data_IF_648995488955
#
_entry.id   IF_648995488955
#
_cell.length_a   1.000
_cell.length_b   1.000
_cell.length_c   1.000
_cell.angle_alpha   90.00
_cell.angle_beta   90.00
_cell.angle_gamma   90.00
#
_symmetry.space_group_name_H-M   'P 1'
#
loop_
_entity.id
_entity.type
_entity.pdbx_description
1 polymer ?
#
# COMPACT_ATOMS: atom_id res chain seq x y z
N UNK A 1 10.31 24.32 -3.06
CA UNK A 1 10.05 23.14 -3.26
C UNK A 1 9.13 22.58 -2.67
N UNK A 2 8.27 21.81 -3.75
CA UNK A 2 6.74 20.91 -3.32
C UNK A 2 7.56 19.61 -2.61
N UNK A 3 7.50 19.43 -1.34
CA UNK A 3 7.82 17.99 -0.90
C UNK A 3 6.93 17.22 -1.79
N UNK A 4 7.41 16.47 -2.09
CA UNK A 4 6.91 15.11 -2.87
C UNK A 4 6.38 14.06 -2.11
N UNK A 5 5.06 14.15 -1.97
CA UNK A 5 4.03 12.85 -1.03
C UNK A 5 4.89 11.45 -1.75
N UNK A 6 5.06 10.66 -0.69
CA UNK A 6 5.14 9.19 -0.99
C UNK A 6 3.88 8.51 -1.85
N UNK A 7 4.28 8.40 -3.01
CA UNK A 7 3.59 7.46 -3.39
C UNK A 7 2.98 8.59 -4.88
N UNK A 8 2.67 9.98 -4.76
CA UNK A 8 2.70 10.95 -5.47
C UNK A 8 3.30 10.62 -6.90
N UNK A 9 2.26 10.95 -7.87
CA UNK A 9 3.08 11.27 -9.35
C UNK A 9 3.51 10.11 -9.88
N UNK A 10 2.48 10.01 -11.55
CA UNK A 10 3.01 10.00 -12.47
C UNK A 10 3.85 10.71 -12.81
N UNK A 11 4.82 10.48 -14.02
CA UNK A 11 5.83 11.30 -14.78
C UNK A 11 5.27 12.11 -15.00
N UNK A 12 5.86 12.89 -15.97
CA UNK A 12 5.22 14.01 -16.96
C UNK A 12 4.91 13.22 -18.14
N UNK A 13 3.67 13.70 -19.06
CA UNK A 13 2.96 12.95 -19.82
C UNK A 13 4.59 13.97 -21.63
N UNK A 14 5.06 13.18 -21.84
CA UNK A 14 5.85 13.25 -23.44
C UNK A 14 5.22 12.40 -24.49
N UNK A 15 5.18 13.48 -25.67
CA UNK A 15 4.36 12.76 -26.91
C UNK A 15 3.25 11.84 -26.63
N UNK A 16 2.49 12.39 -25.43
CA UNK A 16 1.14 12.14 -25.45
C UNK A 16 0.92 10.87 -24.47
N UNK A 17 1.92 10.11 -24.01
CA UNK A 17 2.66 9.38 -23.28
C UNK A 17 2.60 9.16 -21.68
N UNK A 18 2.00 8.81 -21.16
CA UNK A 18 2.41 8.88 -19.69
C UNK A 18 3.07 7.88 -18.93
N UNK A 19 4.04 8.50 -18.22
CA UNK A 19 5.54 7.69 -17.34
C UNK A 19 5.05 7.83 -16.26
N UNK A 20 5.36 6.12 -15.55
CA UNK A 20 5.35 5.79 -14.55
C UNK A 20 6.29 6.29 -13.13
N UNK A 21 6.13 7.11 -12.75
CA UNK A 21 7.64 7.20 -11.65
C UNK A 21 7.54 6.35 -10.74
N UNK A 22 9.26 5.48 -10.76
CA UNK A 22 9.37 5.27 -9.54
C UNK A 22 9.90 5.59 -8.54
N UNK A 23 9.82 5.24 -7.58
CA UNK A 23 10.22 5.54 -5.92
C UNK A 23 10.22 4.40 -5.27
N UNK A 24 11.60 4.73 -3.88
CA UNK A 24 12.47 4.56 -3.38
C UNK A 24 12.35 4.87 -2.15
N UNK A 25 11.70 4.30 -1.19
CA UNK A 25 11.77 4.60 0.33
C UNK A 25 12.63 3.61 1.48
N UNK A 26 13.38 3.62 1.92
CA UNK A 26 14.44 2.56 2.58
C UNK A 26 14.51 3.11 3.71
N UNK A 27 14.54 2.64 5.37
CA UNK A 27 14.63 2.93 6.46
C UNK A 27 14.11 4.13 7.15
N UNK A 28 12.83 4.41 6.36
CA UNK A 28 11.71 5.44 6.44
C UNK A 28 11.00 5.50 7.69
N UNK A 29 10.52 6.40 8.89
CA UNK A 29 9.43 6.73 9.15
C UNK A 29 8.63 7.57 8.69
N UNK A 30 7.35 7.26 8.24
CA UNK A 30 5.92 8.10 7.47
C UNK A 30 4.92 8.04 8.57
N UNK A 31 4.45 9.40 8.44
CA UNK A 31 3.37 8.97 10.04
C UNK A 31 2.43 10.06 8.93
N UNK A 32 0.90 9.55 9.58
CA UNK A 32 -0.49 10.56 8.54
C UNK A 32 -1.14 9.87 8.67
N UNK A 33 -2.71 10.38 8.37
CA UNK A 33 -3.93 10.07 8.89
C UNK A 33 -4.71 9.71 7.98
N UNK A 34 -5.13 10.41 7.04
CA UNK A 34 -6.01 9.51 5.62
C UNK A 34 -5.33 9.88 4.43
N UNK A 35 -5.25 8.43 4.34
CA UNK A 35 -4.86 8.01 2.70
C UNK A 35 -2.97 9.44 2.36
N UNK A 36 -2.44 8.80 3.22
CA UNK A 36 -0.88 9.78 3.42
C UNK A 36 0.09 9.37 2.64
N UNK A 37 -0.32 7.82 2.26
CA UNK A 37 0.67 7.50 0.79
C UNK A 37 -0.89 7.37 -0.13
N UNK A 38 -0.29 7.99 -1.07
CA UNK A 38 -1.48 8.15 -2.26
C UNK A 38 -0.79 8.59 -3.60
N UNK A 39 -1.46 7.98 -4.96
CA UNK A 39 -0.80 8.64 -5.96
C UNK A 39 -0.82 7.07 -7.05
N UNK A 40 -0.05 7.69 -8.34
CA UNK A 40 -0.05 6.52 -9.06
C UNK A 40 1.44 6.24 -9.22
N UNK A 41 2.18 6.66 -8.83
CA UNK A 41 3.57 5.85 -9.06
C UNK A 41 4.11 4.58 -8.43
N UNK A 42 4.90 3.77 -9.20
CA UNK A 42 5.44 2.31 -8.62
C UNK A 42 6.13 2.74 -7.36
N UNK A 43 5.76 2.42 -6.23
CA UNK A 43 6.83 2.94 -4.73
C UNK A 43 7.21 1.55 -4.21
N UNK A 44 8.42 1.78 -3.76
CA UNK A 44 8.87 0.26 -2.81
C UNK A 44 9.42 1.23 -1.59
N UNK A 45 8.83 0.11 -0.71
CA UNK A 45 8.60 0.99 0.96
C UNK A 45 9.55 -0.41 1.55
N UNK A 46 10.91 -0.10 2.03
CA UNK A 46 11.50 -1.14 2.34
C UNK A 46 11.94 -0.91 4.16
N UNK A 47 11.66 -1.88 4.75
CA UNK A 47 11.98 -1.46 5.96
C UNK A 47 11.41 0.08 6.75
N UNK A 48 10.41 0.08 6.40
CA UNK A 48 9.67 1.70 6.92
C UNK A 48 8.92 1.41 8.14
N UNK A 49 8.63 2.33 8.65
CA UNK A 49 7.86 2.26 9.81
C UNK A 49 6.72 3.59 9.30
N UNK A 50 5.25 2.78 9.12
CA UNK A 50 4.43 3.52 8.86
C UNK A 50 3.66 3.54 10.31
N UNK A 51 3.24 4.84 10.17
CA UNK A 51 2.72 5.77 11.54
C UNK A 51 1.36 5.70 11.60
N UNK A 52 0.15 5.19 12.05
CA UNK A 52 -1.07 5.84 11.94
C UNK A 52 -1.37 6.74 13.00
N UNK A 53 -2.40 8.03 12.57
CA UNK A 53 -2.27 9.25 13.82
C UNK A 53 -3.85 9.03 14.15
N UNK A 54 -4.45 9.39 14.92
CA UNK A 54 -5.65 9.06 16.07
C UNK A 54 -6.70 10.05 15.56
N UNK A 55 -7.28 10.12 15.04
CA UNK A 55 -7.99 11.03 14.77
C UNK A 55 -9.73 10.94 15.65
N UNK A 56 -9.97 10.27 16.53
CA UNK A 56 -11.23 10.38 17.69
C UNK A 56 -12.61 9.41 16.67
N UNK A 57 -12.07 8.77 15.13
CA UNK A 57 -12.64 8.06 14.39
C UNK A 57 -13.57 6.94 14.36
N UNK A 58 -14.06 6.51 14.21
CA UNK A 58 -14.32 4.83 14.09
C UNK A 58 -13.41 4.16 12.93
N UNK A 59 -13.09 5.17 11.80
CA UNK A 59 -11.83 4.62 10.98
C UNK A 59 -11.19 5.88 10.87
N UNK A 60 -10.38 5.58 11.80
CA UNK A 60 -8.55 6.51 12.49
C UNK A 60 -7.82 6.86 10.81
N UNK A 61 -7.73 5.81 10.31
CA UNK A 61 -6.65 6.04 9.18
C UNK A 61 -6.77 5.30 8.22
N UNK A 62 -5.87 5.63 6.86
CA UNK A 62 -5.62 5.00 5.38
C UNK A 62 -4.45 4.72 5.74
N UNK A 63 -3.88 3.84 5.63
CA UNK A 63 -2.09 4.18 4.98
C UNK A 63 -1.81 4.54 3.22
N UNK A 64 -2.85 3.54 3.03
CA UNK A 64 -2.58 3.95 1.30
C UNK A 64 -3.83 4.53 0.73
N UNK A 65 -3.55 5.40 -0.42
CA UNK A 65 -4.97 5.43 -1.47
C UNK A 65 -4.58 5.10 -3.03
N UNK A 66 -3.89 4.22 -3.30
CA UNK A 66 -2.76 3.91 -4.53
C UNK A 66 -4.35 4.10 -5.66
N UNK A 67 -3.86 4.91 -7.04
CA UNK A 67 -4.02 5.26 -8.10
C UNK A 67 -3.51 4.55 -9.15
N UNK A 68 -3.51 3.17 -9.27
CA UNK A 68 -2.71 2.60 -10.16
C UNK A 68 -3.53 2.72 -11.36
N UNK A 69 -2.71 2.59 -12.88
CA UNK A 69 -3.48 2.87 -14.07
C UNK A 69 -3.80 1.68 -14.18
N UNK A 70 -4.91 1.47 -15.23
CA UNK A 70 -5.11 0.03 -15.82
C UNK A 70 -4.24 -0.41 -16.59
N UNK A 71 -3.36 -2.04 -16.96
CA UNK A 71 -2.65 -1.55 -17.36
C UNK A 71 -1.15 -1.71 -16.51
N UNK A 72 -0.86 -0.60 -15.53
CA UNK A 72 0.32 -1.00 -14.99
C UNK A 72 1.04 -1.64 -14.50
N UNK A 73 1.86 -2.15 -14.18
CA UNK A 73 2.30 -3.62 -13.94
C UNK A 73 2.68 -3.47 -12.41
N UNK A 74 3.14 -2.38 -11.07
CA UNK A 74 3.41 -2.78 -10.22
C UNK A 74 2.23 -1.31 -9.51
N UNK A 75 1.95 -1.57 -8.34
CA UNK A 75 1.55 -0.27 -7.76
C UNK A 75 2.80 0.20 -6.22
N UNK A 76 2.12 0.07 -5.27
CA UNK A 76 2.98 0.05 -4.25
C UNK A 76 3.30 -1.14 -3.28
N UNK A 77 4.64 -1.33 -3.20
CA UNK A 77 4.64 -2.51 -2.64
C UNK A 77 5.69 -2.58 -1.27
N UNK A 78 5.42 -2.85 -0.21
CA UNK A 78 6.07 -2.75 1.21
C UNK A 78 6.62 -4.10 1.32
N UNK A 79 8.10 -4.18 1.99
CA UNK A 79 8.66 -5.40 2.22
C UNK A 79 9.59 -4.71 3.60
N UNK A 80 8.90 -5.37 4.61
CA UNK A 80 9.57 -5.90 5.60
C UNK A 80 9.48 -4.43 6.27
N UNK A 81 8.00 -3.64 6.20
CA UNK A 81 7.57 -2.28 7.02
C UNK A 81 6.86 -2.52 8.33
N UNK A 82 6.75 -1.96 9.27
CA UNK A 82 5.83 -2.08 10.09
C UNK A 82 4.88 -0.65 10.35
N UNK A 83 3.26 -1.78 9.90
CA UNK A 83 2.38 -0.47 10.36
C UNK A 83 1.73 -1.13 11.74
N UNK A 84 1.73 0.46 12.08
CA UNK A 84 1.70 0.86 13.49
C UNK A 84 0.88 2.82 13.45
N UNK A 85 1.05 2.48 14.82
CA UNK A 85 0.22 4.13 15.38
C UNK A 85 -0.65 3.65 16.82
N UNK A 86 -0.69 5.33 17.17
CA UNK A 86 -2.04 5.38 18.24
C UNK A 86 -3.38 5.19 18.37
N UNK A 87 -3.84 4.35 16.96
CA UNK A 87 -5.06 4.34 16.95
C UNK A 87 -5.72 3.01 18.06
N UNK A 88 -6.98 3.38 18.19
CA UNK A 88 -7.65 2.14 19.08
C UNK A 88 -7.65 0.79 18.17
N UNK A 89 -7.52 -0.49 18.52
CA UNK A 89 -7.83 -1.50 17.77
C UNK A 89 -8.78 -1.51 16.83
N UNK A 90 -8.73 -1.92 15.87
CA UNK A 90 -9.18 -2.43 14.50
C UNK A 90 -9.91 -0.93 13.90
N UNK A 91 -9.20 -0.10 13.53
CA UNK A 91 -9.70 1.38 13.65
C UNK A 91 -8.71 1.45 11.79
N UNK A 92 -8.17 0.94 11.52
CA UNK A 92 -6.93 1.93 10.56
C UNK A 92 -7.06 0.30 9.39
N UNK A 93 -6.83 0.96 8.34
CA UNK A 93 -7.47 -0.02 6.75
C UNK A 93 -5.78 0.29 6.72
N UNK A 94 -5.54 -1.02 5.55
CA UNK A 94 -3.96 -1.03 5.02
C UNK A 94 -3.87 -0.01 3.54
N UNK A 95 -5.01 -0.36 3.06
CA UNK A 95 -5.21 0.64 2.08
C UNK A 95 -6.51 0.82 1.49
N UNK A 96 -7.20 1.38 0.68
CA UNK A 96 -8.68 1.85 -0.41
C UNK A 96 -8.27 2.23 -1.98
N UNK A 97 -9.08 2.17 -2.69
CA UNK A 97 -8.65 2.06 -4.02
C UNK A 97 -8.98 3.78 -4.43
N UNK A 98 -8.41 4.58 -4.53
CA UNK A 98 -8.35 5.90 -5.48
C UNK A 98 -9.40 5.73 -6.91
N UNK A 99 -8.22 4.80 -6.87
CA UNK A 99 -8.66 4.18 -8.74
C UNK A 99 -8.66 2.41 -8.36
N UNK A 100 -9.72 1.87 -9.31
CA UNK A 100 -10.27 0.64 -9.11
C UNK A 100 -9.12 -0.33 -9.38
N UNK A 101 -7.91 0.37 -10.44
CA UNK A 101 -6.99 -0.56 -10.51
C UNK A 101 -5.66 -0.60 -9.73
N UNK A 102 -6.23 -0.01 -8.36
CA UNK A 102 -5.43 0.24 -7.42
C UNK A 102 -4.73 -0.96 -7.14
N UNK A 103 -2.89 -0.94 -6.79
CA UNK A 103 -2.31 -1.97 -6.54
C UNK A 103 -1.55 -1.49 -5.38
N UNK A 104 -1.59 -3.02 -4.03
CA UNK A 104 -0.96 -2.67 -2.92
C UNK A 104 -0.33 -4.29 -2.50
N UNK A 105 1.55 -4.69 -2.01
CA UNK A 105 1.30 -5.55 -2.17
C UNK A 105 2.58 -5.44 -0.68
N UNK A 106 2.41 -5.93 0.24
CA UNK A 106 3.00 -6.49 1.55
C UNK A 106 3.53 -7.71 1.74
N UNK A 107 5.17 -7.87 1.86
CA UNK A 107 5.41 -8.78 2.24
C UNK A 107 6.58 -8.86 3.43
N UNK A 108 6.15 -9.53 4.10
CA UNK A 108 7.19 -9.84 5.38
C UNK A 108 6.89 -8.90 6.37
N UNK A 109 5.33 -7.94 6.40
CA UNK A 109 5.28 -6.78 7.28
C UNK A 109 4.61 -7.44 8.50
N UNK A 110 4.89 -5.90 9.60
CA UNK A 110 4.16 -6.09 10.98
C UNK A 110 3.45 -5.63 10.99
N UNK A 111 1.96 -5.93 11.43
CA UNK A 111 0.80 -5.51 11.95
C UNK A 111 0.42 -5.52 13.09
N UNK A 112 0.43 -3.94 13.39
CA UNK A 112 -0.66 -3.27 15.07
C UNK A 112 -1.83 -4.11 14.99
N UNK A 113 -2.63 -4.13 16.24
CA UNK A 113 -3.78 -4.71 16.55
C UNK A 113 -4.84 -3.26 16.16
N UNK A 114 -3.88 -2.70 15.51
CA UNK A 114 -5.53 -1.43 15.13
C UNK A 114 -5.42 -1.52 13.31
N UNK A 115 -5.04 -2.15 12.96
CA UNK A 115 -5.61 -3.40 11.55
C UNK A 115 -6.81 -3.61 11.71
N UNK A 116 -7.63 -3.29 11.23
CA UNK A 116 -9.14 -4.25 10.92
C UNK A 116 -9.12 -5.33 10.45
N UNK A 117 -10.04 -6.35 10.46
CA UNK A 117 -10.12 -7.72 10.38
C UNK A 117 -9.99 -7.78 8.76
N UNK A 118 -10.72 -7.09 8.02
CA UNK A 118 -10.24 -7.09 6.70
C UNK A 118 -9.25 -6.82 5.66
N UNK A 119 -8.86 -5.65 6.21
CA UNK A 119 -7.05 -5.32 6.25
C UNK A 119 -7.67 -4.42 5.41
N UNK A 120 -8.39 -4.12 3.91
CA UNK A 120 -8.57 -3.88 3.14
C UNK A 120 -9.98 -2.95 3.01
N UNK A 121 -10.11 -1.99 2.38
CA UNK A 121 -11.66 -1.54 2.11
C UNK A 121 -11.46 -1.09 0.54
N UNK A 122 -13.21 -0.82 0.15
CA UNK A 122 -13.32 -1.02 -1.44
C UNK A 122 -13.46 0.46 -1.45
N UNK A 123 -13.89 1.30 -0.62
CA UNK A 123 -14.26 2.92 -1.15
C UNK A 123 -15.65 2.79 -1.09
N UNK A 124 -16.05 1.84 -1.00
CA UNK A 124 -17.90 2.20 -1.87
C UNK A 124 -17.55 2.09 -3.04
N UNK A 125 -16.91 1.13 -3.69
CA UNK A 125 -16.74 0.88 -5.17
C UNK A 125 -16.67 -1.03 -5.64
N UNK A 126 -17.71 -1.41 -5.45
CA UNK A 126 -17.55 -2.75 -5.34
C UNK A 126 -17.31 -3.64 -6.29
N UNK A 127 -17.10 -2.90 -7.52
CA UNK A 127 -16.77 -2.94 -8.94
C UNK A 127 -15.16 -2.97 -8.65
N UNK A 128 -14.86 -2.48 -8.05
CA UNK A 128 -13.11 -2.61 -7.92
C UNK A 128 -12.74 -4.11 -7.52
N UNK A 129 -13.54 -4.70 -6.96
CA UNK A 129 -12.95 -6.10 -6.49
C UNK A 129 -12.39 -7.03 -7.28
N UNK A 130 -13.02 -6.86 -8.63
CA UNK A 130 -12.35 -7.41 -9.80
C UNK A 130 -11.17 -6.78 -10.30
N UNK A 131 -10.67 -6.22 -10.22
CA UNK A 131 -9.56 -5.22 -10.87
C UNK A 131 -8.69 -4.91 -10.19
N UNK A 132 -8.85 -4.35 -8.43
CA UNK A 132 -7.84 -4.08 -7.53
C UNK A 132 -6.51 -5.15 -7.42
N UNK A 133 -5.79 -4.95 -6.87
CA UNK A 133 -4.30 -6.06 -6.06
C UNK A 133 -4.06 -5.48 -5.44
N UNK A 134 -4.69 -6.17 -4.26
CA UNK A 134 -4.27 -6.37 -2.85
C UNK A 134 -3.50 -7.50 -2.45
N UNK A 135 -2.38 -7.66 -2.39
CA UNK A 135 -1.84 -9.03 -1.88
C UNK A 135 -0.96 -9.09 -0.58
N UNK A 136 -0.70 -9.79 0.22
CA UNK A 136 -0.28 -9.91 1.71
C UNK A 136 0.62 -11.29 1.24
N UNK A 137 1.88 -11.24 1.64
CA UNK A 137 2.98 -13.00 1.86
C UNK A 137 3.85 -12.48 3.31
N UNK A 138 3.46 -13.39 4.41
CA UNK A 138 4.31 -13.87 5.31
C UNK A 138 4.30 -12.75 6.32
N UNK A 139 2.88 -11.87 6.61
CA UNK A 139 2.58 -11.08 7.94
C UNK A 139 2.81 -11.57 8.76
N UNK A 140 3.00 -10.83 9.75
CA UNK A 140 3.10 -11.05 11.68
C UNK A 140 2.48 -10.07 12.41
N UNK A 141 2.06 -9.83 13.66
CA UNK A 141 1.61 -9.23 14.69
C UNK A 141 0.37 -9.59 14.84
N UNK A 142 -0.50 -8.77 15.87
CA UNK A 142 -1.54 -8.62 16.06
C UNK A 142 -3.05 -8.41 15.27
N UNK A 143 -2.62 -7.71 14.12
CA UNK A 143 -3.38 -7.18 13.34
C UNK A 143 -3.06 -7.99 11.85
N UNK A 144 -2.46 -9.40 11.68
CA UNK A 144 -2.18 -9.89 10.53
C UNK A 144 -2.95 -10.93 10.81
N UNK A 145 -4.18 -11.60 9.94
CA UNK A 145 -5.34 -11.96 10.20
C UNK A 145 -5.63 -12.54 8.59
N UNK A 146 -4.49 -13.38 8.14
CA UNK A 146 -5.11 -13.63 6.59
C UNK A 146 -6.60 -14.51 6.52
N UNK A 147 -6.96 -15.14 7.32
CA UNK A 147 -8.43 -15.70 7.13
C UNK A 147 -9.49 -14.65 7.22
N UNK A 148 -9.53 -13.86 7.97
CA UNK A 148 -10.31 -12.53 7.81
C UNK A 148 -10.31 -11.43 7.17
N UNK A 149 -8.96 -11.83 6.06
CA UNK A 149 -9.12 -10.03 4.77
C UNK A 149 -10.51 -10.30 3.72
N UNK A 150 -10.81 -9.34 3.48
CA UNK A 150 -11.66 -9.60 2.31
C UNK A 150 -11.37 -10.12 1.40
N UNK A 151 -12.57 -10.80 0.53
CA UNK A 151 -11.98 -11.35 -0.29
C UNK A 151 -11.33 -11.00 -1.73
N UNK A 152 -10.98 -10.31 -1.61
CA UNK A 152 -10.50 -9.69 -2.99
C UNK A 152 -8.82 -9.73 -3.00
N UNK A 153 -8.52 -9.61 -1.61
CA UNK A 153 -7.18 -9.73 -0.66
C UNK A 153 -6.43 -11.23 -1.48
N UNK A 154 -4.99 -11.46 -1.58
CA UNK A 154 -4.79 -12.44 -2.26
C UNK A 154 -3.60 -12.69 -1.48
N UNK A 155 -3.60 -13.56 -1.16
CA UNK A 155 -2.40 -14.64 0.04
C UNK A 155 -1.47 -15.33 -0.67
N UNK A 156 -0.29 -14.72 -1.13
CA UNK A 156 0.64 -14.89 -1.62
C UNK A 156 1.45 -16.30 -1.45
N UNK A 157 1.83 -17.28 -2.64
CA UNK A 157 2.95 -17.89 -1.76
C UNK A 157 4.34 -17.09 -1.97
N UNK A 158 5.67 -17.87 -1.57
CA UNK A 158 6.80 -17.90 -1.49
C UNK A 158 7.23 -17.38 -3.25
N UNK A 159 6.98 -18.29 -4.12
CA UNK A 159 7.33 -18.09 -5.60
C UNK A 159 6.60 -16.81 -6.29
N UNK A 160 5.31 -16.71 -5.99
CA UNK A 160 4.78 -14.98 -6.19
C UNK A 160 5.34 -14.29 -5.38
N UNK A 161 5.53 -14.40 -4.41
CA UNK A 161 6.30 -13.03 -3.26
C UNK A 161 8.05 -12.79 -4.00
N UNK A 162 8.64 -13.66 -4.44
CA UNK A 162 9.76 -13.63 -4.89
C UNK A 162 9.72 -12.71 -5.93
N UNK A 163 8.84 -12.05 -7.02
CA UNK A 163 8.95 -11.80 -8.11
C UNK A 163 8.66 -10.34 -7.82
N UNK A 164 8.33 -9.70 -6.85
CA UNK A 164 7.95 -8.09 -6.44
C UNK A 164 9.35 -7.89 -5.12
N UNK A 165 10.50 -8.98 -4.78
CA UNK A 165 11.48 -8.64 -4.07
C UNK A 165 12.51 -8.24 -5.22
N UNK A 166 12.26 -8.67 -6.57
CA UNK A 166 12.99 -8.29 -8.23
C UNK A 166 13.17 -7.51 -8.81
N UNK A 167 12.01 -6.27 -7.86
CA UNK A 167 11.71 -4.89 -8.39
C UNK A 167 12.83 -4.10 -7.97
N UNK A 168 14.11 -4.29 -8.54
CA UNK A 168 15.45 -3.36 -8.72
C UNK A 168 15.03 -2.46 -9.36
N UNK A 169 14.91 -1.41 -8.69
CA UNK A 169 14.57 0.06 -9.49
C UNK A 169 16.23 0.09 -10.45
N UNK A 170 15.69 0.53 -11.56
CA UNK A 170 17.29 0.88 -12.81
C UNK A 170 18.29 1.28 -11.98
N UNK A 171 18.97 0.53 -11.52
CA UNK A 171 20.72 0.67 -11.56
C UNK A 171 20.89 1.65 -12.22
N UNK A 172 21.55 2.82 -11.74
CA UNK A 172 21.98 3.97 -12.55
C UNK A 172 23.32 3.37 -13.62
N UNK A 173 22.93 3.09 -14.72
CA UNK A 173 23.95 3.18 -15.30
C UNK A 173 25.29 4.47 -15.34
#
# INVERSE_FOLDING_TARGET
>A
MKEKQPGGFTGPTIDGIRRVVHQLYEDCYIAGEIDFIFGSATAYFKNCTLFALNRNQEINAFYTAPSTYEGQAFGYVFESCTFTGNCPPKSVALSRPWRIHAKTVLLNCSYSDQIIDEGFTDWNKPESHETVYYAEYNGHGEGFKPEKRAAYVHQLNESEAVSYTHLTLPTKL
#
